data_IF_051141285536
#
_entry.id   IF_051141285536
#
_cell.length_a   1.000
_cell.length_b   1.000
_cell.length_c   1.000
_cell.angle_alpha   90.00
_cell.angle_beta   90.00
_cell.angle_gamma   90.00
#
_symmetry.space_group_name_H-M   'P 1'
#
loop_
_entity.id
_entity.type
_entity.pdbx_description
1 polymer ?
#
# COMPACT_ATOMS: atom_id res chain seq x y z
N UNK A 1 13.14 77.22 -25.30
CA UNK A 1 13.21 76.23 -24.27
C UNK A 1 11.50 74.98 -24.09
N UNK A 2 11.40 74.67 -24.65
CA UNK A 2 10.59 73.53 -25.09
C UNK A 2 9.18 73.33 -23.89
N UNK A 3 8.07 73.92 -23.89
CA UNK A 3 6.94 73.64 -23.21
C UNK A 3 6.87 72.08 -22.71
N UNK A 4 6.88 71.46 -21.94
CA UNK A 4 5.73 70.03 -22.20
C UNK A 4 4.56 70.01 -21.95
N UNK A 5 3.63 69.75 -22.93
CA UNK A 5 2.19 69.94 -22.93
C UNK A 5 1.65 69.29 -22.06
N UNK A 6 0.94 70.30 -21.34
CA UNK A 6 -0.14 69.02 -20.15
C UNK A 6 -0.68 68.28 -20.67
N UNK A 7 -1.53 68.38 -21.73
CA UNK A 7 -1.90 67.01 -22.20
C UNK A 7 -1.40 65.92 -22.47
N UNK A 8 0.08 65.68 -22.52
CA UNK A 8 1.10 64.83 -22.78
C UNK A 8 1.99 63.78 -21.41
N UNK A 9 1.48 65.03 -20.61
CA UNK A 9 2.12 64.69 -19.16
C UNK A 9 0.89 64.31 -18.11
N UNK A 10 -0.64 64.13 -18.34
CA UNK A 10 -1.96 63.53 -18.02
C UNK A 10 -2.04 62.01 -18.99
N UNK A 11 -1.76 62.08 -20.60
CA UNK A 11 -1.65 60.90 -21.03
C UNK A 11 -0.36 59.56 -20.09
N UNK A 12 0.75 60.43 -19.81
CA UNK A 12 1.84 59.49 -19.14
C UNK A 12 1.54 59.22 -18.13
N UNK A 13 0.80 59.89 -16.72
CA UNK A 13 -0.09 59.76 -15.68
C UNK A 13 -1.04 58.49 -16.00
N UNK A 14 -1.96 58.66 -16.71
CA UNK A 14 -3.09 57.91 -16.95
C UNK A 14 -1.78 56.14 -17.71
N UNK A 15 -1.36 56.61 -18.24
CA UNK A 15 -0.83 54.87 -18.75
C UNK A 15 0.06 54.23 -17.61
N UNK A 16 0.95 54.94 -16.71
CA UNK A 16 1.40 54.93 -15.89
C UNK A 16 0.52 53.91 -14.72
N UNK A 17 -0.66 54.55 -14.47
CA UNK A 17 -1.85 54.11 -13.67
C UNK A 17 -2.22 52.71 -14.22
N UNK A 18 -2.61 52.74 -15.45
CA UNK A 18 -2.91 51.65 -15.67
C UNK A 18 -1.94 50.32 -15.88
N UNK A 19 -0.96 50.45 -16.04
CA UNK A 19 0.35 49.67 -15.79
C UNK A 19 0.47 49.01 -14.72
N UNK A 20 0.55 50.38 -13.74
CA UNK A 20 0.35 49.83 -12.31
C UNK A 20 -0.71 48.66 -11.63
N UNK A 21 -1.70 49.13 -12.07
CA UNK A 21 -3.17 48.41 -12.16
C UNK A 21 -2.91 46.43 -12.70
N UNK A 22 -2.13 47.33 -13.86
CA UNK A 22 -1.89 45.62 -14.35
C UNK A 22 -1.08 44.71 -14.15
N UNK A 23 0.20 45.43 -13.11
CA UNK A 23 0.76 44.64 -12.73
C UNK A 23 0.32 44.29 -11.15
N UNK A 24 -0.79 45.03 -10.48
CA UNK A 24 -1.26 44.34 -9.45
C UNK A 24 -2.12 43.00 -9.82
N UNK A 25 -2.60 43.15 -10.89
CA UNK A 25 -3.63 42.55 -11.06
C UNK A 25 -2.61 41.16 -11.50
N UNK A 26 -1.55 40.72 -12.38
CA UNK A 26 -0.75 39.70 -12.76
C UNK A 26 0.40 39.00 -11.03
N UNK A 27 0.05 40.10 -10.00
CA UNK A 27 0.68 40.00 -8.80
C UNK A 27 -0.26 39.52 -7.84
N UNK A 28 -1.38 39.64 -8.08
CA UNK A 28 -2.36 38.89 -7.54
C UNK A 28 -3.03 37.54 -7.97
N UNK A 29 -2.88 37.43 -9.44
CA UNK A 29 -3.54 36.13 -9.90
C UNK A 29 -2.24 35.12 -9.59
N UNK A 30 -1.16 35.34 -9.56
CA UNK A 30 -0.15 34.70 -9.09
C UNK A 30 0.47 34.26 -7.86
N UNK A 31 -0.41 34.95 -6.71
CA UNK A 31 -0.39 34.80 -5.47
C UNK A 31 -1.38 33.08 -5.43
N UNK A 32 -2.64 33.84 -6.19
CA UNK A 32 -4.18 32.72 -6.21
C UNK A 32 -3.22 31.38 -6.73
N UNK A 33 -2.56 31.29 -7.47
CA UNK A 33 -1.81 30.41 -8.44
C UNK A 33 -1.09 29.47 -7.76
N UNK A 34 0.13 30.15 -6.60
CA UNK A 34 0.76 29.91 -5.58
C UNK A 34 0.05 29.16 -4.55
N UNK A 35 -1.11 29.91 -3.64
CA UNK A 35 -1.82 29.26 -3.25
C UNK A 35 -2.73 28.03 -3.22
N UNK A 36 -3.22 28.16 -4.52
CA UNK A 36 -4.15 26.73 -5.11
C UNK A 36 -3.02 25.69 -4.75
N UNK A 37 -1.92 26.09 -5.58
CA UNK A 37 -0.85 25.14 -5.68
C UNK A 37 -0.21 24.53 -4.08
N UNK A 38 -0.25 24.77 -2.84
CA UNK A 38 0.38 24.79 -1.97
C UNK A 38 -0.95 24.02 -1.24
N UNK A 39 -2.12 24.57 -1.44
CA UNK A 39 -3.03 23.33 -0.71
C UNK A 39 -3.17 22.13 -1.57
N UNK A 40 -3.24 22.26 -3.33
CA UNK A 40 -2.94 21.11 -4.00
C UNK A 40 -2.01 19.88 -2.89
N UNK A 41 -0.83 20.53 -3.21
CA UNK A 41 0.23 20.09 -1.83
C UNK A 41 0.02 19.40 -1.00
N UNK A 42 -0.50 20.19 -0.34
CA UNK A 42 -1.10 19.84 1.02
C UNK A 42 -1.85 18.58 1.31
N UNK A 43 -3.29 18.76 0.44
CA UNK A 43 -4.56 18.17 -0.33
C UNK A 43 -3.71 16.29 -0.80
N UNK A 44 -2.64 16.40 -1.02
CA UNK A 44 -1.82 15.62 -1.27
C UNK A 44 -1.03 14.48 -0.14
N UNK A 45 -1.11 15.20 0.33
CA UNK A 45 0.04 14.62 1.62
C UNK A 45 -0.95 13.72 2.55
N UNK A 46 -2.25 14.72 2.99
CA UNK A 46 -2.75 14.27 3.41
C UNK A 46 -3.69 12.99 3.35
N UNK A 47 -4.23 12.97 1.51
CA UNK A 47 -4.98 11.50 1.15
C UNK A 47 -3.98 10.56 0.82
N UNK A 48 -2.33 10.64 1.54
CA UNK A 48 -1.71 9.58 1.23
C UNK A 48 -2.32 8.33 2.05
N UNK A 49 -2.47 7.61 2.00
CA UNK A 49 -2.21 5.98 3.20
C UNK A 49 -1.68 5.95 4.32
N UNK A 50 -2.66 6.61 5.24
CA UNK A 50 -1.81 6.54 6.68
C UNK A 50 -2.51 4.75 7.27
N UNK A 51 -0.69 4.19 7.37
CA UNK A 51 -0.47 2.67 7.64
C UNK A 51 -0.97 2.81 8.56
N UNK A 52 -2.23 2.28 9.51
CA UNK A 52 -2.82 2.15 10.69
C UNK A 52 -1.78 1.18 11.73
N UNK A 53 -0.88 1.86 12.71
CA UNK A 53 0.11 0.81 13.59
C UNK A 53 -0.91 -0.46 13.84
N UNK A 54 -1.76 -1.13 14.05
CA UNK A 54 -2.28 -1.80 14.38
C UNK A 54 -2.54 -2.59 13.19
N UNK A 55 -2.20 -2.82 11.65
CA UNK A 55 -2.33 -3.17 10.60
C UNK A 55 -1.34 -4.72 10.92
N UNK A 56 -1.72 -5.79 10.36
CA UNK A 56 -0.72 -6.89 10.90
C UNK A 56 -0.19 -6.96 9.08
N UNK A 57 0.61 -7.32 8.88
CA UNK A 57 1.62 -7.30 7.79
C UNK A 57 2.88 -8.67 7.87
N UNK A 58 2.61 -8.86 6.60
CA UNK A 58 3.88 -9.72 6.35
C UNK A 58 5.09 -9.34 6.40
N UNK A 59 5.95 -10.12 7.61
CA UNK A 59 7.16 -9.95 7.86
C UNK A 59 8.05 -10.98 7.38
N UNK A 60 8.07 -12.18 6.83
CA UNK A 60 8.22 -13.63 6.30
C UNK A 60 7.32 -13.96 5.08
N UNK A 61 7.79 -14.51 4.05
CA UNK A 61 7.17 -14.81 2.94
C UNK A 61 8.21 -15.54 2.02
N UNK A 62 7.91 -16.79 2.22
CA UNK A 62 8.32 -17.91 0.88
C UNK A 62 7.11 -18.47 0.33
N UNK A 63 7.39 -18.73 -1.28
CA UNK A 63 6.78 -19.25 -2.27
C UNK A 63 7.59 -19.76 -3.63
N UNK A 64 7.51 -21.16 -3.49
CA UNK A 64 7.99 -21.66 -4.74
C UNK A 64 6.99 -21.96 -5.71
N UNK A 65 6.92 -21.19 -6.28
CA UNK A 65 5.76 -21.26 -7.95
C UNK A 65 5.70 -22.39 -8.96
N UNK A 66 4.79 -23.12 -8.60
CA UNK A 66 4.91 -24.25 -9.66
C UNK A 66 3.98 -23.12 -10.56
N UNK A 67 4.40 -23.99 -11.90
CA UNK A 67 2.98 -23.31 -13.04
C UNK A 67 1.84 -24.02 -13.08
N UNK A 68 1.21 -24.45 -12.54
CA UNK A 68 -0.35 -24.85 -11.70
C UNK A 68 -0.35 -26.48 -12.12
N UNK A 69 0.75 -27.38 -12.49
CA UNK A 69 1.18 -28.48 -12.40
C UNK A 69 1.77 -29.67 -11.43
N UNK A 70 1.33 -29.73 -10.86
CA UNK A 70 2.04 -30.34 -9.21
C UNK A 70 1.54 -29.97 -8.33
N UNK A 71 2.64 -30.32 -7.34
CA UNK A 71 3.03 -30.14 -6.07
C UNK A 71 3.19 -28.21 -6.05
N UNK A 72 2.88 -27.27 -4.59
CA UNK A 72 3.42 -26.43 -4.27
C UNK A 72 3.85 -26.18 -2.95
N UNK A 73 4.41 -25.18 -2.74
CA UNK A 73 5.06 -25.09 -1.30
C UNK A 73 4.83 -23.30 -0.88
N UNK A 74 4.48 -23.00 -0.20
CA UNK A 74 4.96 -21.91 0.64
C UNK A 74 4.50 -21.69 1.78
N UNK A 75 5.41 -20.60 2.81
CA UNK A 75 5.27 -19.94 3.75
C UNK A 75 5.08 -18.59 4.40
N UNK A 76 4.56 -18.28 5.44
CA UNK A 76 4.53 -17.06 5.72
C UNK A 76 4.62 -16.37 7.11
N UNK A 77 5.22 -15.43 7.67
CA UNK A 77 4.82 -14.99 8.97
C UNK A 77 3.92 -13.70 8.85
N UNK A 78 3.26 -13.46 9.82
CA UNK A 78 2.76 -12.17 10.09
C UNK A 78 3.45 -11.24 11.39
N UNK A 79 3.37 -10.18 11.12
CA UNK A 79 3.50 -8.92 11.98
C UNK A 79 3.44 -9.32 13.83
N UNK A 80 2.05 -10.17 13.53
CA UNK A 80 1.41 -10.23 15.71
C UNK A 80 1.72 -11.72 15.67
N UNK A 81 2.64 -12.65 14.86
CA UNK A 81 3.42 -13.62 15.72
C UNK A 81 2.47 -15.36 14.64
N UNK A 82 1.28 -14.64 14.26
CA UNK A 82 1.09 -15.97 13.24
C UNK A 82 2.05 -16.11 12.28
N UNK A 83 2.01 -17.70 11.79
CA UNK A 83 2.84 -18.32 10.93
C UNK A 83 2.15 -19.42 9.91
N UNK A 84 2.31 -19.53 8.96
CA UNK A 84 1.78 -20.66 8.48
C UNK A 84 2.82 -21.60 7.24
N UNK A 85 2.69 -22.45 7.07
CA UNK A 85 3.67 -23.34 6.02
C UNK A 85 3.26 -24.57 5.53
N UNK A 86 2.59 -24.58 4.09
CA UNK A 86 2.43 -25.75 3.44
C UNK A 86 2.98 -26.62 2.64
N UNK A 87 3.35 -27.62 2.29
CA UNK A 87 3.78 -28.25 1.34
C UNK A 87 2.79 -29.53 0.27
N UNK A 88 2.30 -28.99 -0.88
CA UNK A 88 1.72 -29.63 -1.55
C UNK A 88 2.30 -30.79 -2.49
N UNK A 89 2.08 -32.11 -2.73
CA UNK A 89 2.61 -33.32 -3.69
C UNK A 89 1.19 -33.85 -4.15
N UNK A 90 1.33 -33.80 -6.02
CA UNK A 90 0.53 -34.45 -6.64
C UNK A 90 0.71 -36.12 -6.50
N UNK A 91 -0.40 -37.11 -6.29
CA UNK A 91 0.12 -38.19 -6.23
C UNK A 91 -0.44 -39.15 -7.21
N UNK A 92 0.10 -40.24 -7.82
CA UNK A 92 -0.35 -40.97 -8.78
C UNK A 92 -1.37 -40.45 -9.87
N UNK A 93 -0.10 -39.64 -10.46
CA UNK A 93 -0.05 -38.68 -11.82
C UNK A 93 -0.40 -39.35 -12.98
N UNK A 94 -1.37 -39.40 -13.64
CA UNK A 94 -1.96 -39.83 -14.93
C UNK A 94 -3.26 -41.32 -14.66
N UNK A 95 -3.80 -41.73 -13.45
CA UNK A 95 -4.19 -42.64 -13.36
C UNK A 95 -5.74 -42.53 -12.70
N UNK A 96 -6.30 -42.93 -12.19
CA UNK A 96 -7.71 -43.09 -11.77
C UNK A 96 -7.52 -42.17 -10.15
N UNK A 97 -6.38 -42.37 -9.37
CA UNK A 97 -6.14 -41.87 -8.18
C UNK A 97 -5.41 -41.02 -8.05
N UNK A 98 -5.30 -40.09 -8.65
CA UNK A 98 -5.16 -38.81 -9.17
C UNK A 98 -5.25 -38.18 -8.21
N UNK A 99 -4.68 -37.73 -6.93
CA UNK A 99 -5.09 -36.58 -6.10
C UNK A 99 -3.88 -35.77 -5.30
N UNK A 100 -4.02 -34.72 -4.78
CA UNK A 100 -2.90 -33.80 -4.39
C UNK A 100 -3.13 -34.27 -2.34
N UNK A 101 -1.42 -34.60 -2.52
CA UNK A 101 -1.50 -34.78 -0.86
C UNK A 101 -0.76 -33.62 -0.31
N UNK A 102 -1.31 -32.89 0.97
CA UNK A 102 -1.11 -31.37 1.49
C UNK A 102 -0.11 -31.77 2.63
N UNK A 103 0.91 -31.46 3.41
CA UNK A 103 1.10 -31.65 4.77
C UNK A 103 2.09 -30.13 4.80
N UNK A 104 1.06 -29.62 5.99
CA UNK A 104 1.53 -28.10 6.89
C UNK A 104 1.20 -28.26 8.27
N UNK A 105 1.64 -26.78 8.65
CA UNK A 105 1.65 -26.40 10.01
C UNK A 105 0.53 -24.56 9.94
N UNK A 106 0.04 -24.33 10.67
CA UNK A 106 0.05 -22.91 11.27
C UNK A 106 0.25 -22.73 12.78
N UNK A 107 0.65 -21.64 13.12
CA UNK A 107 0.67 -21.33 15.11
C UNK A 107 0.62 -20.02 14.65
N UNK A 108 -0.69 -19.75 15.74
CA UNK A 108 -0.83 -18.67 16.27
C UNK A 108 -0.99 -18.30 17.88
N UNK A 109 -0.85 -16.93 18.16
CA UNK A 109 -0.73 -16.96 20.10
C UNK A 109 -2.39 -16.40 19.96
N UNK A 110 -3.07 -17.48 21.47
CA UNK A 110 -4.50 -17.25 21.72
C UNK A 110 -4.47 -16.31 22.62
N UNK A 111 -5.60 -15.88 23.02
CA UNK A 111 -5.68 -15.23 23.58
C UNK A 111 -5.71 -15.21 25.23
N UNK A 112 -5.26 -16.48 25.54
CA UNK A 112 -4.89 -17.19 27.43
C UNK A 112 -3.17 -16.33 26.94
N UNK A 113 -2.30 -16.11 25.97
CA UNK A 113 -0.97 -15.73 25.80
C UNK A 113 -0.16 -16.93 25.47
N UNK A 114 -0.95 -17.96 24.92
CA UNK A 114 0.16 -19.23 24.93
C UNK A 114 -0.40 -19.36 23.34
N UNK A 115 1.21 -19.86 22.76
CA UNK A 115 1.14 -19.97 21.38
C UNK A 115 0.70 -21.59 21.12
N UNK A 116 -0.03 -21.57 20.17
CA UNK A 116 -0.64 -23.27 19.55
C UNK A 116 -0.12 -23.32 18.33
N UNK A 117 0.63 -24.35 17.80
CA UNK A 117 0.47 -24.69 16.48
C UNK A 117 -0.24 -26.51 16.35
N UNK A 118 -0.73 -26.28 14.79
CA UNK A 118 -1.52 -26.83 14.25
C UNK A 118 -0.82 -27.50 12.96
N UNK A 119 -0.57 -28.73 13.57
CA UNK A 119 0.57 -29.67 12.23
C UNK A 119 -0.73 -30.53 11.16
N UNK A 120 -0.92 -30.32 10.49
CA UNK A 120 -1.62 -31.37 9.78
C UNK A 120 -1.33 -31.71 8.33
N UNK A 121 -1.81 -32.98 8.11
CA UNK A 121 -2.05 -33.64 6.84
C UNK A 121 -3.37 -33.42 5.64
N UNK A 122 -3.52 -33.31 4.54
CA UNK A 122 -4.87 -33.49 3.83
C UNK A 122 -4.08 -34.80 2.80
N UNK A 123 -5.65 -35.54 2.83
CA UNK A 123 -5.25 -36.31 1.56
C UNK A 123 -6.76 -36.93 1.16
N UNK A 124 -6.95 -37.85 0.26
CA UNK A 124 -7.73 -38.40 -0.38
C UNK A 124 -9.13 -39.10 1.10
N UNK A 125 -8.92 -38.77 1.78
CA UNK A 125 -9.27 -39.54 3.64
C UNK A 125 -10.32 -37.99 4.54
N UNK A 126 -9.28 -37.11 3.37
CA UNK A 126 -10.18 -35.82 4.38
C UNK A 126 -8.67 -34.94 5.02
N UNK A 127 -9.18 -34.30 6.36
CA UNK A 127 -8.44 -33.68 6.69
C UNK A 127 -7.38 -34.36 7.69
N UNK A 128 -6.49 -34.54 8.47
CA UNK A 128 -5.70 -34.87 9.76
C UNK A 128 -5.23 -33.84 10.62
N UNK A 129 -5.87 -32.92 11.29
CA UNK A 129 -5.01 -32.59 12.22
C UNK A 129 -4.41 -32.79 13.82
N UNK A 130 -3.57 -32.32 14.08
CA UNK A 130 -2.93 -32.39 15.43
C UNK A 130 -2.52 -31.08 16.52
N UNK A 131 -2.96 -30.63 17.59
CA UNK A 131 -2.46 -29.67 18.06
C UNK A 131 -1.50 -29.50 19.03
N UNK A 132 -0.47 -28.95 18.93
CA UNK A 132 0.27 -28.98 19.73
C UNK A 132 0.41 -27.31 20.63
N UNK A 133 1.14 -26.93 21.83
CA UNK A 133 1.46 -25.71 22.69
C UNK A 133 3.16 -25.75 22.68
N UNK A 134 3.26 -24.48 22.26
CA UNK A 134 4.46 -24.45 21.87
C UNK A 134 5.31 -23.69 22.62
N UNK A 135 4.62 -22.56 22.76
CA UNK A 135 4.71 -21.33 23.90
C UNK A 135 4.11 -21.13 24.80
N UNK A 136 4.48 -20.35 25.83
CA UNK A 136 3.77 -19.79 26.84
C UNK A 136 3.93 -18.29 27.03
#
# INVERSE_FOLDING_TARGET
MHGYNKRHLINLIEVNATKNDLVLVFFNEMIFLLVFVILALIAGVLAAPQSNPNDITIVNQEEVNNIGVGGYHFSYEQSDGQKREETAELKNEGTENEALSVVGSFSFIAPDGHTYRVDYTADENGFHPTINLVAK
#
